data_IF_324940237577
#
_entry.id   IF_324940237577
#
_cell.length_a   1.000
_cell.length_b   1.000
_cell.length_c   1.000
_cell.angle_alpha   90.00
_cell.angle_beta   90.00
_cell.angle_gamma   90.00
#
_symmetry.space_group_name_H-M   'P 1'
#
loop_
_entity.id
_entity.type
_entity.pdbx_description
1 polymer ?
#
# COMPACT_ATOMS: atom_id res chain seq x y z
N UNK A 1 -10.06 -5.72 8.08
CA UNK A 1 -11.14 -5.96 6.82
C UNK A 1 -10.76 -6.57 5.44
N UNK A 2 -11.59 -7.60 4.85
CA UNK A 2 -11.14 -8.12 3.67
C UNK A 2 -11.77 -7.14 2.63
N UNK A 3 -10.68 -6.78 1.55
CA UNK A 3 -12.14 -6.76 0.21
C UNK A 3 -11.48 -7.92 -0.68
N UNK A 4 -13.14 -8.21 -1.35
CA UNK A 4 -13.58 -9.26 -2.50
C UNK A 4 -13.73 -8.50 -3.74
N UNK A 5 -12.77 -8.53 -4.87
CA UNK A 5 -12.64 -8.30 -6.21
C UNK A 5 -14.40 -9.31 -6.44
N UNK A 6 -15.45 -8.63 -7.22
CA UNK A 6 -15.85 -9.11 -7.58
C UNK A 6 -15.69 -9.61 -9.29
N UNK A 7 -16.04 -10.48 -9.97
CA UNK A 7 -15.36 -10.49 -11.43
C UNK A 7 -16.04 -9.21 -11.79
N UNK A 8 -14.87 -8.79 -13.46
CA UNK A 8 -14.84 -7.82 -13.71
C UNK A 8 -16.11 -7.92 -15.15
N UNK A 9 -16.87 -6.80 -14.72
CA UNK A 9 -17.75 -6.20 -16.02
C UNK A 9 -17.01 -5.94 -17.00
N UNK A 10 -16.98 -6.23 -18.19
CA UNK A 10 -17.07 -5.76 -19.30
C UNK A 10 -17.45 -5.09 -20.72
N UNK A 11 -18.76 -5.67 -20.29
CA UNK A 11 -19.78 -5.00 -21.46
C UNK A 11 -20.49 -4.45 -21.36
N UNK A 12 -20.66 -3.05 -22.34
CA UNK A 12 -21.66 -2.35 -21.45
C UNK A 12 -22.77 -2.39 -20.95
N UNK A 13 -23.59 -3.33 -21.30
CA UNK A 13 -24.56 -3.37 -20.27
C UNK A 13 -24.62 -3.89 -19.32
N UNK A 14 -23.10 -4.97 -19.01
CA UNK A 14 -23.08 -5.44 -17.44
C UNK A 14 -22.19 -4.22 -16.81
N UNK A 15 -21.40 -3.11 -17.50
CA UNK A 15 -21.03 -2.45 -16.43
C UNK A 15 -22.29 -0.82 -16.14
N UNK A 16 -22.86 -0.85 -16.69
CA UNK A 16 -24.45 -0.53 -16.62
C UNK A 16 -25.48 -0.88 -15.60
N UNK A 17 -25.53 -1.77 -15.67
CA UNK A 17 -26.33 -2.58 -14.39
C UNK A 17 -25.46 -2.67 -13.46
N UNK A 18 -24.58 -3.09 -13.06
CA UNK A 18 -23.38 -2.74 -11.94
C UNK A 18 -23.04 -2.01 -11.54
N UNK A 19 -22.95 -0.75 -12.28
CA UNK A 19 -23.04 0.49 -11.57
C UNK A 19 -23.81 1.20 -11.09
N UNK A 20 -25.24 1.15 -11.76
CA UNK A 20 -26.66 1.35 -10.97
C UNK A 20 -26.96 0.52 -9.95
N UNK A 21 -26.20 -0.45 -9.80
CA UNK A 21 -26.32 -1.47 -8.53
C UNK A 21 -25.89 -0.92 -7.32
N UNK A 22 -24.93 -0.40 -7.37
CA UNK A 22 -23.27 -0.23 -7.01
C UNK A 22 -24.22 1.18 -6.02
N UNK A 23 -24.35 0.86 -4.45
CA UNK A 23 -24.53 1.61 -3.91
C UNK A 23 -23.56 2.85 -3.60
N UNK A 24 -24.24 3.96 -3.68
CA UNK A 24 -23.11 5.53 -3.06
C UNK A 24 -22.29 5.26 -1.53
N UNK A 25 -21.27 5.38 -1.75
CA UNK A 25 -20.25 5.26 -0.96
C UNK A 25 -19.42 3.78 -1.20
N UNK A 26 -19.60 3.19 -1.81
CA UNK A 26 -18.98 2.21 -2.24
C UNK A 26 -17.61 2.37 -3.45
N UNK A 27 -16.84 1.13 -3.64
CA UNK A 27 -15.62 1.47 -4.35
C UNK A 27 -15.65 0.27 -5.53
N UNK A 28 -15.25 0.82 -6.09
CA UNK A 28 -15.02 -0.05 -7.57
C UNK A 28 -13.49 0.48 -8.23
N UNK A 29 -13.42 -0.44 -8.89
CA UNK A 29 -12.05 -0.69 -9.79
C UNK A 29 -12.27 -0.67 -10.89
N UNK A 30 -11.66 0.70 -11.58
CA UNK A 30 -12.45 1.23 -12.85
C UNK A 30 -11.23 0.85 -14.05
N UNK A 31 -10.81 -0.04 -15.34
CA UNK A 31 -9.77 -0.14 -16.05
C UNK A 31 -10.06 0.43 -16.55
N UNK A 32 -9.31 1.32 -17.57
CA UNK A 32 -9.67 2.76 -18.61
C UNK A 32 -8.55 2.98 -19.17
N UNK A 33 -8.30 3.11 -20.90
CA UNK A 33 -7.51 3.78 -21.10
C UNK A 33 -6.45 5.10 -20.50
N UNK A 34 -5.44 5.31 -20.49
CA UNK A 34 -4.58 6.27 -19.38
C UNK A 34 -4.90 7.37 -20.63
N UNK A 35 -5.22 7.38 -21.83
CA UNK A 35 -5.39 8.67 -22.93
C UNK A 35 -6.58 9.08 -22.48
N UNK A 36 -7.80 8.32 -21.66
CA UNK A 36 -8.81 9.00 -21.15
C UNK A 36 -8.50 9.57 -19.87
N UNK A 37 -7.67 9.53 -19.29
CA UNK A 37 -8.09 10.21 -17.94
C UNK A 37 -7.27 10.95 -17.68
N UNK A 38 -7.79 12.17 -17.39
CA UNK A 38 -7.35 13.92 -17.41
C UNK A 38 -6.03 13.80 -16.24
N UNK A 39 -6.27 13.10 -15.57
CA UNK A 39 -5.21 13.41 -14.54
C UNK A 39 -3.78 12.25 -14.48
N UNK A 40 -3.73 11.60 -15.39
CA UNK A 40 -2.77 10.72 -15.48
C UNK A 40 -1.71 11.48 -16.59
N UNK A 41 -0.43 10.94 -16.02
CA UNK A 41 0.81 11.98 -17.09
C UNK A 41 0.35 11.31 -18.59
N UNK A 42 -0.07 10.48 -18.97
CA UNK A 42 0.16 10.29 -20.43
C UNK A 42 -1.27 10.68 -20.94
N UNK A 43 -1.99 11.39 -20.38
CA UNK A 43 -3.66 11.90 -20.75
C UNK A 43 -3.59 12.69 -22.49
N UNK A 44 -4.14 11.83 -23.37
CA UNK A 44 -3.95 12.21 -24.53
C UNK A 44 -2.16 12.37 -25.05
N UNK A 45 -1.28 11.61 -24.59
CA UNK A 45 -0.12 11.35 -25.10
C UNK A 45 0.07 9.86 -25.99
N UNK A 46 -0.53 8.87 -24.67
CA UNK A 46 -0.08 7.64 -25.29
C UNK A 46 -1.30 6.70 -24.75
N UNK A 47 -1.62 6.30 -25.27
CA UNK A 47 -2.79 4.70 -25.23
C UNK A 47 -2.00 3.56 -24.40
N UNK A 48 -3.07 3.07 -23.37
CA UNK A 48 -2.16 2.34 -22.72
C UNK A 48 -3.33 1.83 -21.30
N UNK A 49 -3.84 0.11 -20.95
CA UNK A 49 -4.23 -0.15 -19.54
C UNK A 49 -3.97 0.74 -18.64
N UNK A 50 -4.66 1.38 -18.16
CA UNK A 50 -4.61 2.02 -16.25
C UNK A 50 -5.62 1.66 -15.16
N UNK A 51 -5.61 1.17 -14.28
CA UNK A 51 -6.62 1.01 -13.34
C UNK A 51 -6.63 1.98 -12.14
N UNK A 52 -7.54 2.12 -11.69
CA UNK A 52 -7.71 3.38 -10.49
C UNK A 52 -9.15 3.47 -9.74
N UNK A 53 -9.24 3.75 -8.65
CA UNK A 53 -10.32 3.30 -7.63
C UNK A 53 -11.52 4.72 -7.80
N UNK A 54 -12.70 3.84 -7.78
CA UNK A 54 -13.65 5.13 -7.76
C UNK A 54 -14.47 4.81 -6.65
N UNK A 55 -15.08 6.07 -5.94
CA UNK A 55 -15.88 5.15 -4.87
C UNK A 55 -16.61 6.54 -5.35
N UNK A 56 -18.06 5.74 -5.65
CA UNK A 56 -19.50 6.14 -6.26
C UNK A 56 -19.85 7.31 -4.84
N UNK A 57 -20.59 8.48 -5.43
CA UNK A 57 -20.88 9.55 -4.83
C UNK A 57 -22.33 10.06 -5.24
N UNK A 58 -23.61 10.52 -4.72
CA UNK A 58 -24.60 10.93 -5.24
C UNK A 58 -24.79 12.10 -5.96
N UNK A 59 -23.29 12.49 -5.97
CA UNK A 59 -23.70 13.55 -7.26
C UNK A 59 -22.76 13.05 -8.55
N UNK A 60 -23.16 13.51 -9.43
CA UNK A 60 -22.73 13.19 -11.17
C UNK A 60 -21.03 12.51 -10.89
N UNK A 61 -20.57 13.73 -10.72
CA UNK A 61 -19.09 13.67 -10.10
C UNK A 61 -18.64 12.79 -8.86
N UNK A 62 -17.82 11.59 -9.56
CA UNK A 62 -17.33 10.36 -8.49
C UNK A 62 -15.99 10.73 -8.05
N UNK A 63 -15.68 10.25 -6.71
CA UNK A 63 -13.98 10.66 -6.58
C UNK A 63 -13.20 9.33 -6.67
N UNK A 64 -12.38 9.80 -7.35
CA UNK A 64 -11.28 8.74 -7.74
C UNK A 64 -9.94 8.90 -7.36
N UNK A 65 -9.75 7.53 -7.18
CA UNK A 65 -7.50 7.58 -6.23
C UNK A 65 -7.00 6.31 -7.44
N UNK A 66 -5.82 7.39 -7.75
CA UNK A 66 -4.65 6.68 -8.37
C UNK A 66 -3.79 6.58 -7.95
N UNK A 67 -3.74 5.11 -7.25
CA UNK A 67 -2.28 4.51 -6.71
C UNK A 67 -0.70 4.97 -7.12
N UNK A 68 -1.06 4.80 -8.42
CA UNK A 68 0.01 4.47 -9.45
C UNK A 68 0.70 6.05 -9.32
N UNK A 69 0.28 7.13 -9.58
CA UNK A 69 0.57 7.97 -9.19
C UNK A 69 0.18 9.35 -8.00
N UNK A 70 -0.42 8.60 -7.33
CA UNK A 70 -0.58 9.23 -5.96
C UNK A 70 -1.83 10.31 -5.49
N UNK A 71 -2.33 10.14 -6.94
CA UNK A 71 -4.21 10.68 -6.72
C UNK A 71 -4.78 10.78 -6.13
N UNK A 72 -4.94 12.03 -5.51
CA UNK A 72 -6.60 11.08 -4.27
C UNK A 72 -7.40 12.51 -5.25
N UNK A 73 -8.89 12.03 -4.75
CA UNK A 73 -10.42 12.48 -4.86
C UNK A 73 -10.45 13.43 -6.35
N UNK A 74 -9.78 12.71 -7.58
CA UNK A 74 -9.99 13.44 -8.60
C UNK A 74 -11.48 13.35 -9.04
N UNK A 75 -12.26 13.88 -9.68
CA UNK A 75 -13.48 14.16 -9.96
C UNK A 75 -13.35 13.98 -11.18
N UNK A 76 -14.83 12.89 -11.35
CA UNK A 76 -14.63 12.23 -12.87
C UNK A 76 -16.07 11.95 -13.18
N UNK A 77 -16.70 12.16 -14.34
CA UNK A 77 -18.42 11.61 -14.42
C UNK A 77 -18.44 10.52 -14.72
N UNK A 78 -19.85 10.14 -13.94
CA UNK A 78 -20.60 9.06 -13.89
C UNK A 78 -20.28 8.59 -14.99
N UNK A 79 -21.01 8.84 -16.21
CA UNK A 79 -21.45 8.85 -17.73
C UNK A 79 -20.22 8.00 -18.05
N UNK A 80 -18.66 9.03 -18.42
CA UNK A 80 -17.47 8.86 -18.66
C UNK A 80 -16.73 7.56 -18.01
N UNK A 81 -17.00 7.37 -16.71
CA UNK A 81 -16.17 6.04 -16.02
C UNK A 81 -16.96 5.01 -16.92
N UNK A 82 -18.35 4.97 -16.85
CA UNK A 82 -19.13 3.66 -17.50
C UNK A 82 -18.44 3.54 -18.94
N UNK A 83 -18.90 4.47 -19.62
CA UNK A 83 -18.53 4.91 -20.88
C UNK A 83 -17.30 4.09 -21.61
N UNK A 84 -16.02 4.77 -21.04
CA UNK A 84 -14.71 4.62 -20.96
C UNK A 84 -13.97 3.72 -20.88
N UNK A 85 -14.78 3.02 -19.37
CA UNK A 85 -14.08 2.09 -18.94
C UNK A 85 -13.96 0.95 -19.80
N UNK A 86 -12.85 -0.21 -19.65
CA UNK A 86 -13.03 -1.04 -20.65
C UNK A 86 -13.15 -2.67 -19.78
N UNK A 87 -12.62 -1.94 -18.29
CA UNK A 87 -13.04 -2.95 -17.12
C UNK A 87 -13.96 -2.45 -15.82
N UNK A 88 -15.11 -2.69 -15.04
CA UNK A 88 -15.23 -2.31 -14.01
C UNK A 88 -15.90 -3.40 -13.44
N UNK A 89 -14.71 -3.29 -12.17
CA UNK A 89 -14.50 -4.69 -10.59
C UNK A 89 -15.04 -3.71 -10.20
N UNK A 90 -16.25 -4.64 -9.22
CA UNK A 90 -16.99 -4.22 -8.23
C UNK A 90 -16.06 -4.73 -6.95
N UNK A 91 -15.91 -3.62 -5.70
CA UNK A 91 -15.51 -4.35 -4.68
C UNK A 91 -16.44 -4.14 -3.63
N UNK A 92 -16.96 -5.97 -2.76
CA UNK A 92 -17.20 -5.74 -2.09
C UNK A 92 -16.44 -5.91 -1.33
N UNK A 93 -16.20 -4.50 0.13
CA UNK A 93 -15.95 -4.80 1.39
C UNK A 93 -16.92 -5.83 2.16
N UNK A 94 -15.90 -6.94 2.94
CA UNK A 94 -16.18 -7.67 3.68
C UNK A 94 -16.29 -6.52 4.83
N UNK A 95 -17.48 -6.21 5.48
CA UNK A 95 -17.81 -5.94 6.45
C UNK A 95 -17.28 -6.92 7.56
N UNK A 96 -16.41 -6.36 8.12
CA UNK A 96 -15.91 -7.40 9.27
C UNK A 96 -17.50 -8.04 9.70
N UNK A 97 -17.56 -8.80 9.49
CA UNK A 97 -18.09 -10.35 10.82
C UNK A 97 -17.38 -9.13 12.02
N UNK A 98 -17.79 -8.65 12.94
CA UNK A 98 -17.54 -8.91 14.32
C UNK A 98 -16.24 -9.33 14.83
N UNK A 99 -14.63 -8.71 14.17
CA UNK A 99 -13.60 -9.35 14.72
C UNK A 99 -14.14 -10.21 16.17
N UNK A 100 -13.78 -11.69 15.57
CA UNK A 100 -13.90 -12.87 16.40
C UNK A 100 -13.80 -12.47 18.01
N UNK A 101 -14.83 -12.61 18.72
CA UNK A 101 -14.84 -12.44 20.12
C UNK A 101 -13.19 -13.05 20.49
N UNK A 102 -11.94 -11.78 21.19
CA UNK A 102 -11.27 -12.48 21.03
C UNK A 102 -9.84 -12.29 20.52
N UNK A 103 -10.32 -11.42 18.65
CA UNK A 103 -9.15 -10.75 18.03
C UNK A 103 -8.86 -9.40 18.54
N UNK A 104 -8.31 -9.59 19.87
CA UNK A 104 -8.15 -8.49 20.66
C UNK A 104 -6.19 -8.78 20.67
N UNK A 105 -6.28 -8.07 19.41
CA UNK A 105 -4.29 -8.18 19.89
C UNK A 105 -4.01 -7.23 19.74
N UNK A 106 -3.74 -7.02 21.56
CA UNK A 106 -3.59 -5.89 22.30
C UNK A 106 -2.45 -5.22 21.81
N UNK A 107 -1.70 -4.00 21.53
CA UNK A 107 -0.80 -3.60 21.42
C UNK A 107 0.31 -4.55 22.15
N UNK A 108 0.18 -4.46 23.50
CA UNK A 108 1.15 -5.72 23.89
C UNK A 108 1.44 -6.83 23.39
N UNK A 109 0.30 -7.65 22.83
CA UNK A 109 0.37 -9.21 21.68
C UNK A 109 1.46 -8.49 20.62
N UNK A 110 1.03 -7.54 19.93
CA UNK A 110 1.77 -7.51 18.89
C UNK A 110 2.93 -6.70 19.04
N UNK A 111 3.11 -6.24 20.18
CA UNK A 111 4.78 -6.29 20.73
C UNK A 111 5.72 -7.26 21.08
N UNK A 112 5.25 -8.03 21.90
CA UNK A 112 5.88 -9.49 21.82
C UNK A 112 6.16 -10.23 20.65
N UNK A 113 5.35 -9.50 19.55
CA UNK A 113 5.62 -10.46 17.96
C UNK A 113 6.72 -9.39 17.56
N UNK A 114 6.69 -8.46 17.81
CA UNK A 114 7.80 -7.35 17.42
C UNK A 114 8.80 -7.97 17.83
N UNK A 115 9.54 -8.23 19.17
CA UNK A 115 10.47 -8.27 19.95
C UNK A 115 10.93 -10.16 19.55
N UNK A 116 9.81 -10.91 19.58
CA UNK A 116 10.29 -11.92 19.04
C UNK A 116 10.95 -12.06 17.59
N UNK A 117 10.24 -11.53 16.87
CA UNK A 117 10.54 -11.48 15.35
C UNK A 117 11.13 -10.75 14.32
N UNK A 118 11.41 -9.57 14.86
CA UNK A 118 12.29 -8.71 14.44
C UNK A 118 13.49 -8.63 14.09
N UNK A 119 14.23 -9.30 15.17
CA UNK A 119 15.35 -9.70 15.15
C UNK A 119 16.27 -10.56 14.09
N UNK A 120 15.18 -11.54 14.31
CA UNK A 120 15.24 -12.73 13.07
C UNK A 120 15.02 -12.48 11.86
N UNK A 121 13.90 -11.48 11.56
CA UNK A 121 13.55 -10.21 10.06
C UNK A 121 15.03 -10.08 9.68
N UNK A 122 15.83 -9.01 10.51
CA UNK A 122 17.17 -8.10 10.04
C UNK A 122 17.80 -9.35 9.58
N UNK A 123 17.97 -10.10 10.61
CA UNK A 123 19.25 -11.18 9.90
C UNK A 123 19.24 -11.87 9.17
N UNK A 124 18.38 -12.43 8.59
CA UNK A 124 17.54 -13.28 7.73
C UNK A 124 17.61 -12.63 5.99
N UNK A 125 17.01 -11.44 6.53
CA UNK A 125 17.11 -10.11 5.44
C UNK A 125 18.25 -9.80 4.69
N UNK A 126 19.22 -9.60 5.79
CA UNK A 126 21.04 -9.31 5.82
C UNK A 126 21.35 -10.25 4.64
N UNK A 127 21.42 -11.66 5.58
CA UNK A 127 21.77 -13.30 4.82
C UNK A 127 21.15 -12.82 3.07
N UNK A 128 20.06 -12.98 3.28
CA UNK A 128 19.24 -12.92 2.09
C UNK A 128 19.98 -11.67 0.52
N UNK A 129 19.69 -10.79 1.72
CA UNK A 129 19.77 -9.55 0.64
C UNK A 129 21.78 -9.18 -0.15
N UNK A 130 22.31 -10.11 1.01
CA UNK A 130 23.58 -10.05 -0.16
C UNK A 130 23.96 -11.10 -1.10
N UNK A 131 23.11 -12.00 -1.11
CA UNK A 131 22.90 -13.43 -1.84
C UNK A 131 21.83 -12.80 -3.27
N UNK A 132 21.00 -11.67 -2.88
CA UNK A 132 19.96 -11.39 -4.42
C UNK A 132 20.91 -10.38 -4.53
N UNK A 133 21.43 -9.34 -4.18
CA UNK A 133 22.84 -8.36 -4.99
C UNK A 133 24.01 -9.16 -5.58
N UNK A 134 24.15 -10.34 -5.15
CA UNK A 134 25.54 -10.95 -5.78
C UNK A 134 24.80 -11.84 -7.27
N UNK A 135 23.78 -12.40 -7.07
CA UNK A 135 23.55 -13.02 -8.38
C UNK A 135 23.56 -12.72 -9.79
N UNK A 136 21.92 -12.36 -9.78
CA UNK A 136 22.01 -11.31 -10.91
C UNK A 136 20.98 -10.19 -11.34
N UNK A 137 20.57 -9.46 -12.07
CA UNK A 137 19.88 -7.86 -12.10
C UNK A 137 18.69 -8.13 -11.66
N UNK A 138 17.73 -9.26 -11.76
CA UNK A 138 16.59 -9.34 -11.52
C UNK A 138 16.33 -9.15 -10.12
N UNK A 139 17.19 -10.04 -9.49
CA UNK A 139 17.48 -10.66 -8.30
C UNK A 139 18.17 -9.23 -7.35
N UNK A 140 18.52 -8.82 -7.85
CA UNK A 140 19.24 -7.15 -6.99
C UNK A 140 17.98 -6.13 -6.87
N UNK A 141 17.00 -6.38 -7.34
CA UNK A 141 16.23 -5.26 -6.94
C UNK A 141 15.32 -6.02 -5.68
N UNK A 142 15.04 -7.57 -5.48
CA UNK A 142 14.79 -7.87 -4.23
C UNK A 142 14.82 -7.46 -3.20
N UNK A 143 15.71 -6.82 -2.47
CA UNK A 143 16.13 -5.80 -1.12
C UNK A 143 14.74 -4.53 -1.38
N UNK A 144 14.63 -4.15 -2.45
CA UNK A 144 13.88 -2.69 -2.69
C UNK A 144 12.44 -3.45 -2.50
N UNK A 145 12.14 -4.19 -3.36
CA UNK A 145 11.07 -5.07 -3.07
C UNK A 145 10.24 -5.05 -2.14
N UNK A 146 11.28 -6.41 -1.55
CA UNK A 146 10.88 -6.53 0.21
C UNK A 146 10.53 -5.26 0.86
N UNK A 147 11.40 -4.30 0.86
CA UNK A 147 11.37 -3.16 1.91
C UNK A 147 10.11 -2.34 1.16
N UNK A 148 9.46 -2.36 0.26
CA UNK A 148 8.06 -1.83 -0.97
C UNK A 148 6.73 -2.57 0.27
N UNK A 149 7.15 -3.70 0.34
CA UNK A 149 6.16 -4.27 0.83
C UNK A 149 5.87 -4.44 2.65
N UNK A 150 7.36 -4.61 3.59
CA UNK A 150 7.82 -3.68 4.74
C UNK A 150 6.77 -2.35 4.88
N UNK A 151 6.92 -0.92 3.78
CA UNK A 151 6.49 0.11 4.38
C UNK A 151 4.96 0.05 3.92
N UNK A 152 4.15 -1.05 2.70
CA UNK A 152 3.06 -0.53 2.72
C UNK A 152 2.02 -1.68 4.03
N UNK A 153 2.73 -2.41 4.71
CA UNK A 153 2.18 -3.12 5.61
C UNK A 153 2.02 -2.06 6.90
N UNK A 154 3.12 -1.31 6.83
CA UNK A 154 3.23 -0.26 8.02
C UNK A 154 2.06 1.18 7.53
N UNK A 155 2.11 1.43 6.56
CA UNK A 155 0.73 2.32 6.14
C UNK A 155 -0.44 1.66 6.69
N UNK A 156 -0.84 0.19 6.49
CA UNK A 156 -2.06 -0.69 6.58
C UNK A 156 -2.16 -0.87 8.27
N UNK A 157 -1.08 -1.06 9.09
CA UNK A 157 -1.00 -0.96 10.50
C UNK A 157 -1.02 0.69 11.02
N UNK A 158 -0.78 1.33 10.57
CA UNK A 158 -1.32 3.01 11.13
C UNK A 158 -2.77 3.26 10.91
N UNK A 159 -3.26 2.41 9.39
CA UNK A 159 -5.10 2.82 9.25
C UNK A 159 -5.64 1.93 10.32
N UNK A 160 -5.27 0.98 10.86
CA UNK A 160 -5.44 0.13 11.29
C UNK A 160 -5.58 0.55 13.13
N UNK A 161 -4.92 1.13 13.74
CA UNK A 161 -4.30 1.84 14.29
C UNK A 161 -4.91 2.95 14.63
N UNK A 162 -4.96 4.32 14.03
CA UNK A 162 -6.09 5.29 13.53
C UNK A 162 -7.65 5.11 13.63
N UNK A 163 -7.62 3.93 13.39
CA UNK A 163 -9.43 2.85 13.46
C UNK A 163 -9.79 2.81 14.77
N UNK A 164 -8.70 1.83 15.45
CA UNK A 164 -8.82 1.59 16.53
C UNK A 164 -8.65 2.28 18.53
N UNK A 165 -7.57 2.90 17.63
CA UNK A 165 -6.89 3.69 19.32
C UNK A 165 -6.54 5.31 18.69
N UNK A 166 -7.46 5.73 18.86
CA UNK A 166 -7.67 7.24 18.99
C UNK A 166 -6.81 7.63 20.29
N UNK A 167 -5.99 8.37 19.78
CA UNK A 167 -4.88 9.10 20.41
C UNK A 167 -4.23 8.64 21.74
N UNK A 168 -3.44 7.21 21.23
CA UNK A 168 -2.10 6.95 22.04
C UNK A 168 -0.96 7.05 21.50
N UNK A 169 -0.18 7.13 23.03
CA UNK A 169 1.51 7.69 22.51
C UNK A 169 2.35 6.23 21.69
N UNK A 170 1.30 5.22 21.94
CA UNK A 170 1.99 4.23 21.13
C UNK A 170 1.84 4.09 19.45
N UNK A 171 1.05 5.02 18.75
CA UNK A 171 0.95 4.94 18.11
C UNK A 171 2.02 7.00 17.45
N UNK A 172 2.76 7.26 18.17
CA UNK A 172 3.56 8.53 17.95
C UNK A 172 4.27 8.20 17.03
N UNK A 173 5.23 6.85 16.44
CA UNK A 173 5.66 6.63 15.74
C UNK A 173 5.03 6.25 14.26
N UNK A 174 4.23 5.38 14.10
CA UNK A 174 2.93 5.55 13.05
C UNK A 174 2.23 6.21 12.87
N UNK A 175 2.68 7.73 13.08
CA UNK A 175 2.05 8.81 12.90
C UNK A 175 3.19 9.87 12.10
N UNK A 176 4.48 9.68 12.86
CA UNK A 176 5.32 10.90 12.07
C UNK A 176 5.95 10.54 10.81
N UNK A 177 5.77 11.85 9.83
CA UNK A 177 6.33 11.84 8.64
C UNK A 177 8.07 11.25 8.29
N UNK A 178 8.78 11.40 9.51
CA UNK A 178 10.08 11.10 9.13
C UNK A 178 10.43 9.84 9.24
N UNK A 179 9.41 8.58 9.90
CA UNK A 179 9.50 7.68 9.70
C UNK A 179 9.57 6.85 8.42
N UNK A 180 8.20 7.87 7.75
CA UNK A 180 7.51 7.14 7.02
C UNK A 180 9.23 7.45 5.24
N UNK A 181 9.68 8.53 5.61
CA UNK A 181 10.49 9.15 4.68
C UNK A 181 11.57 8.18 4.56
N UNK A 182 12.39 7.73 5.50
CA UNK A 182 13.39 6.82 5.67
C UNK A 182 13.47 5.76 5.23
N UNK A 183 11.87 5.24 5.66
CA UNK A 183 11.35 3.84 4.98
C UNK A 183 11.30 3.98 3.34
N UNK A 184 11.27 5.47 2.95
CA UNK A 184 11.37 5.15 1.44
C UNK A 184 12.73 5.71 1.03
N UNK A 185 13.69 6.60 1.69
CA UNK A 185 15.27 6.22 1.81
C UNK A 185 15.60 5.10 1.36
N UNK A 186 15.24 4.13 2.01
CA UNK A 186 15.68 2.61 2.30
C UNK A 186 15.27 1.76 1.19
N UNK A 187 13.96 2.10 0.66
CA UNK A 187 13.79 1.59 -0.64
C UNK A 187 13.99 1.87 -1.92
N UNK A 188 14.44 3.64 -2.13
CA UNK A 188 15.12 3.95 -2.96
C UNK A 188 16.68 3.86 -2.92
N UNK A 189 17.51 3.94 -1.66
CA UNK A 189 18.84 3.44 -1.49
C UNK A 189 19.25 1.87 -2.42
N UNK A 190 18.38 0.99 -1.76
CA UNK A 190 18.38 -0.17 -2.52
C UNK A 190 18.38 -0.16 -3.92
N UNK A 191 17.34 0.61 -4.52
CA UNK A 191 17.21 0.35 -5.80
C UNK A 191 17.95 1.06 -6.77
N UNK A 192 18.30 1.89 -5.83
CA UNK A 192 20.22 2.42 -6.45
C UNK A 192 21.48 1.54 -6.79
N UNK A 193 21.18 0.99 -5.22
CA UNK A 193 22.51 -0.12 -5.17
C UNK A 193 22.23 -1.11 -6.49
N UNK A 194 21.03 -1.39 -6.84
CA UNK A 194 20.81 -2.17 -7.78
C UNK A 194 21.33 -1.95 -9.09
N UNK A 195 20.30 -0.54 -9.34
CA UNK A 195 20.44 0.19 -10.99
C UNK A 195 22.45 0.49 -11.14
N UNK A 196 22.90 1.08 -10.20
CA UNK A 196 24.74 1.55 -10.22
C UNK A 196 25.08 0.66 -10.04
N UNK A 197 25.25 -0.57 -10.33
CA UNK A 197 26.27 -1.75 -10.86
C UNK A 197 26.24 -1.96 -9.39
N UNK A 198 25.63 -2.52 -8.30
CA UNK A 198 25.84 -2.91 -6.85
C UNK A 198 26.86 -1.74 -6.27
N UNK A 199 26.41 -0.76 -6.46
CA UNK A 199 26.90 0.51 -5.29
C UNK A 199 26.58 0.34 -3.76
N UNK A 200 27.94 -0.55 -3.38
CA UNK A 200 28.02 -1.00 -1.98
C UNK A 200 28.04 0.54 -0.79
N UNK A 201 28.27 1.31 -1.05
CA UNK A 201 27.56 2.41 -0.21
C UNK A 201 26.45 2.75 -0.11
N UNK A 202 25.69 3.15 -1.52
CA UNK A 202 24.15 3.43 -1.19
C UNK A 202 23.42 1.95 -0.32
N UNK A 203 23.56 0.60 -0.69
CA UNK A 203 23.71 -0.55 -0.15
C UNK A 203 23.82 -0.80 1.91
N UNK A 204 25.05 0.11 1.74
CA UNK A 204 25.26 0.06 3.39
C UNK A 204 24.81 1.13 4.04
N UNK A 205 24.25 2.17 3.59
CA UNK A 205 23.73 3.36 3.87
C UNK A 205 22.20 2.94 3.87
N UNK A 206 21.53 1.89 2.78
CA UNK A 206 20.09 1.79 3.06
C UNK A 206 20.20 0.79 4.31
N UNK A 207 20.81 -0.36 4.20
CA UNK A 207 20.85 -1.65 5.37
C UNK A 207 21.06 -0.76 6.82
N UNK A 208 21.71 0.17 6.57
CA UNK A 208 22.38 0.93 8.40
C UNK A 208 20.87 1.51 8.64
N UNK A 209 19.99 2.12 7.54
CA UNK A 209 18.49 3.29 7.91
C UNK A 209 17.65 2.32 8.18
N UNK A 210 17.59 0.90 7.87
CA UNK A 210 16.25 -0.26 7.61
C UNK A 210 16.84 -1.21 9.55
N UNK A 211 17.78 -0.87 9.81
CA UNK A 211 18.44 -1.44 10.92
C UNK A 211 18.18 -0.50 12.04
N UNK A 212 18.12 0.70 11.84
CA UNK A 212 17.69 1.49 12.44
C UNK A 212 16.17 1.99 12.50
N UNK A 213 15.51 1.11 11.99
CA UNK A 213 13.65 1.27 11.81
C UNK A 213 13.07 0.64 12.30
N UNK A 214 14.08 -0.76 12.16
CA UNK A 214 13.17 -2.26 13.19
C UNK A 214 13.62 -1.99 14.50
N UNK A 215 14.84 -1.08 14.48
CA UNK A 215 15.25 -0.58 16.28
C UNK A 215 14.24 0.17 16.94
N UNK A 216 13.96 1.08 16.09
CA UNK A 216 12.91 1.74 17.16
C UNK A 216 11.65 1.22 16.96
N UNK A 217 11.36 0.52 16.16
CA UNK A 217 9.56 -0.85 16.21
C UNK A 217 10.33 -1.31 17.42
N UNK A 218 11.40 -1.80 17.47
CA UNK A 218 11.83 -2.70 19.04
C UNK A 218 11.73 -2.21 19.65
N UNK A 219 11.90 -0.67 20.09
CA UNK A 219 12.18 0.10 21.35
C UNK A 219 10.58 0.98 21.67
N UNK A 220 10.17 1.02 20.62
CA UNK A 220 8.63 0.94 20.82
C UNK A 220 7.84 0.03 21.17
N UNK A 221 8.10 -0.88 21.11
CA UNK A 221 7.42 -2.68 21.53
C UNK A 221 7.85 -2.41 23.12
N UNK A 222 9.23 -2.35 23.38
CA UNK A 222 9.57 -2.42 24.68
C UNK A 222 9.05 -1.33 25.48
N UNK A 223 8.84 -0.65 25.21
CA UNK A 223 8.15 0.55 25.84
C UNK A 223 6.66 0.16 26.33
N UNK A 224 5.57 -0.43 25.49
CA UNK A 224 4.13 -0.83 25.60
C UNK A 224 4.50 -2.02 26.42
N UNK A 225 5.16 -3.08 26.59
CA UNK A 225 5.63 -3.65 27.41
C UNK A 225 5.91 -4.00 28.23
N UNK A 226 6.76 -2.50 29.33
CA UNK A 226 6.89 -2.25 30.35
C UNK A 226 5.79 -1.39 31.02
N UNK A 227 4.86 -0.46 30.51
CA UNK A 227 3.74 -0.21 30.67
C UNK A 227 2.60 -1.04 31.36
#
# INVERSE_FOLDING_TARGET
MGMKLKQPCVSQKEKDSEWSNTINGKFVIIGMDAFLIPWNPLYQIQHGPHYFITKKTLSDQQLCFDPTYGFHNKKYPSKSLVSNSYALIPVKMKTSEKYPPGYKSAPFDQAKEVIKNHPKTLNNFRMQADIWVSENEETALLPAKFTDALLTGRYLYRHFLEKKYINSHALSLFQDKEYYRKWIAVKNGFYKAALDQRNNIAYSEAFSILESLLKQEMTLAEQILCK
#
